data_IF_000659639487
#
_entry.id   IF_000659639487
#
_cell.length_a   1.000
_cell.length_b   1.000
_cell.length_c   1.000
_cell.angle_alpha   90.00
_cell.angle_beta   90.00
_cell.angle_gamma   90.00
#
_symmetry.space_group_name_H-M   'P 1'
#
loop_
_entity.id
_entity.type
_entity.pdbx_description
1 polymer ?
#
# COMPACT_ATOMS: atom_id res chain seq x y z
N UNK A 1 -8.15 8.65 -23.73
CA UNK A 1 -7.46 7.09 -23.19
C UNK A 1 -5.87 7.79 -22.61
N UNK A 2 -5.90 8.53 -21.37
CA UNK A 2 -4.91 8.34 -20.84
C UNK A 2 -3.81 7.45 -20.34
N UNK A 3 -2.91 7.55 -20.67
CA UNK A 3 -1.27 6.49 -20.38
C UNK A 3 -1.41 6.26 -19.42
N UNK A 4 -0.57 5.48 -18.28
CA UNK A 4 -0.26 5.62 -16.96
C UNK A 4 1.30 5.71 -17.19
N UNK A 5 1.79 6.73 -16.36
CA UNK A 5 3.41 7.68 -16.62
C UNK A 5 4.02 6.82 -15.46
N UNK A 6 4.77 5.64 -15.55
CA UNK A 6 5.43 4.48 -14.26
C UNK A 6 7.01 5.26 -14.66
N UNK A 7 7.13 5.75 -12.97
CA UNK A 7 8.54 6.06 -12.71
C UNK A 7 8.91 5.14 -11.48
N UNK A 8 9.88 3.87 -12.09
CA UNK A 8 10.50 3.34 -10.81
C UNK A 8 11.25 3.90 -9.82
N UNK A 9 11.64 3.86 -8.85
CA UNK A 9 12.38 4.10 -7.66
C UNK A 9 12.80 2.90 -6.88
N UNK A 10 13.59 3.53 -5.91
CA UNK A 10 14.47 2.49 -5.40
C UNK A 10 13.35 3.10 -4.08
N UNK A 11 13.01 1.41 -3.16
CA UNK A 11 11.78 1.89 -2.04
C UNK A 11 12.65 1.95 -0.39
N UNK A 12 13.74 2.80 -0.65
CA UNK A 12 14.31 3.33 0.80
C UNK A 12 13.51 4.34 2.10
N UNK A 13 12.23 4.85 1.48
CA UNK A 13 11.67 5.47 2.60
C UNK A 13 10.43 5.15 3.19
N UNK A 14 9.90 5.01 4.42
CA UNK A 14 8.95 4.50 5.27
C UNK A 14 7.75 5.48 5.36
N UNK A 15 6.27 5.04 4.84
CA UNK A 15 5.49 5.95 5.44
C UNK A 15 4.82 5.91 5.97
N UNK A 16 4.02 6.39 6.83
CA UNK A 16 3.31 6.08 7.71
C UNK A 16 1.61 6.37 7.06
N UNK A 17 0.87 5.31 6.91
CA UNK A 17 -0.24 5.57 6.06
C UNK A 17 -1.44 4.97 7.53
N UNK A 18 -2.73 6.03 7.04
CA UNK A 18 -4.06 6.02 7.98
C UNK A 18 -4.98 5.25 7.17
N UNK A 19 -5.42 3.80 7.44
CA UNK A 19 -6.47 3.43 5.92
C UNK A 19 -7.87 3.82 7.02
N UNK A 20 -9.14 4.16 6.49
CA UNK A 20 -10.39 3.78 7.17
C UNK A 20 -10.71 2.65 6.74
N UNK A 21 -11.75 1.69 7.52
CA UNK A 21 -12.00 0.53 6.94
C UNK A 21 -14.00 0.44 7.11
N UNK A 22 -14.21 2.00 7.16
CA UNK A 22 -15.35 2.42 6.80
C UNK A 22 -16.50 1.84 5.86
N UNK A 23 -17.02 0.86 6.00
CA UNK A 23 -17.72 -0.13 4.73
C UNK A 23 -19.07 0.87 4.73
N UNK A 24 -19.45 1.61 3.29
CA UNK A 24 -20.75 1.96 3.45
C UNK A 24 -21.96 1.22 3.15
N UNK A 25 -23.20 1.65 4.02
CA UNK A 25 -24.42 0.70 3.82
C UNK A 25 -24.81 -0.42 3.02
N UNK A 26 -24.15 0.06 1.20
CA UNK A 26 -24.17 -0.54 0.12
C UNK A 26 -23.23 -1.83 -0.23
N UNK A 27 -21.97 -1.84 1.18
CA UNK A 27 -21.08 -2.94 0.64
C UNK A 27 -19.74 -2.71 0.30
N UNK A 28 -19.66 -1.20 -0.11
CA UNK A 28 -18.63 -0.51 -0.95
C UNK A 28 -17.67 0.02 0.09
N UNK A 29 -16.77 -1.13 0.10
CA UNK A 29 -15.67 -0.55 0.90
C UNK A 29 -14.69 0.78 0.41
N UNK A 30 -14.75 1.86 0.79
CA UNK A 30 -13.92 2.96 0.85
C UNK A 30 -13.19 2.74 1.98
N UNK A 31 -11.98 2.48 1.48
CA UNK A 31 -10.35 2.47 2.07
C UNK A 31 -10.33 3.62 2.07
N UNK A 32 -10.00 4.77 1.87
CA UNK A 32 -9.15 5.94 2.00
C UNK A 32 -8.22 5.87 2.79
N UNK A 33 -6.86 5.48 1.90
CA UNK A 33 -5.40 5.59 2.52
C UNK A 33 -5.35 7.26 2.49
N UNK A 34 -4.85 7.20 3.68
CA UNK A 34 -4.50 8.96 4.12
C UNK A 34 -3.59 8.80 4.62
N UNK A 35 -1.89 9.65 3.51
CA UNK A 35 -0.59 9.91 3.85
C UNK A 35 -0.73 10.54 5.60
N UNK A 36 0.14 10.18 6.50
CA UNK A 36 0.57 10.68 7.43
C UNK A 36 1.37 11.45 7.83
N UNK A 37 2.58 10.80 7.63
CA UNK A 37 4.33 11.32 7.82
C UNK A 37 5.43 10.41 6.96
N UNK A 38 6.31 10.55 7.01
CA UNK A 38 7.78 9.83 6.61
C UNK A 38 8.19 9.70 8.00
N UNK A 39 8.85 8.61 7.68
CA UNK A 39 9.51 7.89 9.20
C UNK A 39 10.91 8.19 8.89
N UNK A 40 11.46 8.92 9.29
CA UNK A 40 12.63 9.35 9.00
C UNK A 40 13.48 8.39 10.14
N UNK A 41 12.83 7.72 11.45
CA UNK A 41 13.07 6.80 12.01
C UNK A 41 13.20 4.98 11.73
N UNK A 42 12.95 5.10 10.82
CA UNK A 42 12.11 3.67 10.58
C UNK A 42 13.12 3.64 8.56
N UNK A 43 13.51 2.18 8.60
CA UNK A 43 14.26 1.89 7.06
C UNK A 43 13.23 0.51 6.31
N UNK A 44 13.55 0.65 4.98
CA UNK A 44 12.27 -0.58 4.50
C UNK A 44 12.82 -2.10 5.27
N UNK A 45 13.50 -2.37 5.75
CA UNK A 45 14.10 -3.32 6.19
C UNK A 45 12.78 -3.98 8.04
N UNK A 46 12.55 -2.57 8.24
CA UNK A 46 11.69 -2.61 9.55
C UNK A 46 10.08 -2.84 9.14
N UNK A 47 9.84 -2.52 7.76
CA UNK A 47 8.84 -2.53 7.26
C UNK A 47 8.26 -4.48 7.05
N UNK A 48 7.29 -4.85 7.75
CA UNK A 48 6.69 -6.58 7.35
C UNK A 48 6.57 -6.64 6.11
N UNK A 49 7.05 -7.83 5.04
CA UNK A 49 7.27 -8.11 3.98
C UNK A 49 5.38 -8.07 3.75
N UNK A 50 5.11 -7.59 2.65
CA UNK A 50 3.49 -8.03 2.09
C UNK A 50 3.33 -9.65 1.67
N UNK A 51 2.66 -10.01 2.38
CA UNK A 51 2.27 -11.37 2.60
C UNK A 51 1.96 -11.65 1.00
N UNK A 52 2.48 -12.06 0.02
CA UNK A 52 2.20 -12.57 -1.02
C UNK A 52 1.17 -13.41 -0.68
N UNK A 53 0.29 -13.69 -1.44
CA UNK A 53 -1.08 -14.77 -1.27
C UNK A 53 -0.11 -15.86 -2.48
N UNK A 54 -0.24 -17.40 -1.85
CA UNK A 54 0.67 -18.17 -2.33
C UNK A 54 0.36 -18.19 -4.43
N UNK A 55 0.72 -17.85 -4.91
CA UNK A 55 0.86 -17.57 -6.20
C UNK A 55 0.08 -19.15 -6.34
N UNK A 56 -1.45 -19.35 -7.39
CA UNK A 56 -1.94 -20.14 -7.74
C UNK A 56 -0.95 -21.35 -8.71
N UNK A 57 -0.57 -22.28 -8.31
CA UNK A 57 0.37 -22.75 -9.36
C UNK A 57 -0.31 -23.30 -10.43
N UNK A 58 -0.90 -22.69 -11.38
CA UNK A 58 -1.35 -23.35 -12.73
C UNK A 58 -0.34 -24.81 -12.78
N UNK A 59 -1.32 -25.66 -12.79
CA UNK A 59 -0.73 -26.90 -13.11
C UNK A 59 -1.56 -27.74 -14.23
#
# INVERSE_FOLDING_TARGET
MAVLEVTLVRPDLVAEIGADTAVDRGGVYRYPVRFKRLRLDATAGDVPPVRAEPAVAVG
#
